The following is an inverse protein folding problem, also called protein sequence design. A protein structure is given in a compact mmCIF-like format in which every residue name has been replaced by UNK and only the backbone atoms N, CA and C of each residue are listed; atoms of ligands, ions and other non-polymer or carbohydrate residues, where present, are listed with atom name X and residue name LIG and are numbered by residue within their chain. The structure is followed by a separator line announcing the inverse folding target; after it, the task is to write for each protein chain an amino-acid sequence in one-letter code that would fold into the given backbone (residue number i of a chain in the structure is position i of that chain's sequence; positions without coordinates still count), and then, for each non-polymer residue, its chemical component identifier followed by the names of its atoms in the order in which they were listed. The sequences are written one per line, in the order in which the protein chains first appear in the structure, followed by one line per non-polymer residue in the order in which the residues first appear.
data_IF_132925499977
#
_entry.id   IF_132925499977
#
_cell.length_a   1.000
_cell.length_b   1.000
_cell.length_c   1.000
_cell.angle_alpha   90.00
_cell.angle_beta   90.00
_cell.angle_gamma   90.00
#
_symmetry.space_group_name_H-M   'P 1'
#
loop_
_entity.id
_entity.type
_entity.pdbx_description
1 polymer ?
#
# COMPACT_ATOMS: atom_id res chain seq x y z
N UNK A 1 0.54 -11.86 -5.02
CA UNK A 1 0.84 -10.20 -3.83
C UNK A 1 2.03 -10.43 -4.39
N UNK A 2 3.13 -11.08 -4.00
CA UNK A 2 4.67 -10.88 -4.11
C UNK A 2 5.13 -12.27 -4.68
N UNK A 3 4.23 -13.23 -5.52
CA UNK A 3 4.77 -14.50 -5.94
C UNK A 3 4.37 -14.17 -7.48
N UNK A 4 4.18 -12.95 -8.35
CA UNK A 4 4.25 -13.29 -9.74
C UNK A 4 3.28 -13.59 -10.46
N UNK A 5 2.50 -14.44 -9.79
CA UNK A 5 0.77 -14.94 -9.71
C UNK A 5 0.04 -13.50 -10.39
N UNK A 6 -0.72 -14.21 -11.45
CA UNK A 6 -1.75 -12.58 -11.44
C UNK A 6 -2.72 -13.06 -11.01
N UNK A 7 -3.41 -14.54 -10.44
CA UNK A 7 -4.53 -15.16 -10.16
C UNK A 7 -4.01 -15.33 -8.30
N UNK A 8 -3.40 -14.67 -7.97
CA UNK A 8 -3.23 -14.81 -6.44
C UNK A 8 -3.35 -13.49 -5.50
N UNK A 9 -4.37 -12.94 -4.74
CA UNK A 9 -4.15 -11.74 -4.71
C UNK A 9 -4.08 -12.52 -2.38
N UNK A 10 -3.58 -10.83 -2.42
CA UNK A 10 -3.68 -10.50 -0.37
C UNK A 10 -4.98 -9.98 -0.25
N UNK A 11 -5.99 -10.84 1.00
CA UNK A 11 -6.98 -10.14 1.39
C UNK A 11 -7.02 -10.22 3.19
N UNK A 12 -7.62 -9.06 3.52
CA UNK A 12 -7.63 -8.77 4.49
C UNK A 12 -9.15 -9.23 5.13
N UNK A 13 -8.89 -9.54 6.37
CA UNK A 13 -10.64 -9.79 7.15
C UNK A 13 -11.64 -8.17 7.32
N UNK A 14 -12.75 -8.39 7.99
CA UNK A 14 -13.51 -7.12 7.71
C UNK A 14 -12.85 -6.43 8.66
N UNK A 15 -13.65 -5.09 8.64
CA UNK A 15 -13.19 -3.54 9.60
C UNK A 15 -12.01 -3.04 8.84
N UNK A 16 -12.13 -2.09 9.45
CA UNK A 16 -11.22 -0.85 9.23
C UNK A 16 -10.86 -0.07 10.47
N UNK A 17 -9.40 0.69 10.43
CA UNK A 17 -8.52 0.53 9.72
C UNK A 17 -7.95 -0.85 9.20
N UNK A 18 -7.43 -0.79 7.98
CA UNK A 18 -6.65 -2.16 7.15
C UNK A 18 -5.20 -1.94 7.14
N UNK A 19 -3.91 -2.53 7.22
CA UNK A 19 -2.64 -1.97 6.35
C UNK A 19 -1.72 -3.15 6.19
N UNK A 20 -0.94 -3.20 5.41
CA UNK A 20 0.30 -3.57 4.79
C UNK A 20 1.31 -3.35 5.05
N UNK A 21 2.58 -3.69 6.16
CA UNK A 21 3.80 -3.43 6.87
C UNK A 21 4.55 -4.22 6.08
N UNK A 22 5.62 -3.87 5.57
CA UNK A 22 7.09 -4.13 4.90
C UNK A 22 8.21 -3.55 5.12
N UNK A 23 8.87 -4.80 6.07
CA UNK A 23 10.33 -4.38 6.15
C UNK A 23 11.30 -5.17 5.32
N UNK A 24 12.08 -4.10 5.09
CA UNK A 24 13.30 -4.66 4.00
C UNK A 24 14.71 -4.84 5.12
N UNK A 25 15.28 -5.90 4.47
CA UNK A 25 16.24 -6.78 4.87
C UNK A 25 17.83 -5.30 5.21
N UNK A 26 17.55 -4.29 4.39
CA UNK A 26 18.50 -3.50 3.93
C UNK A 26 18.02 -2.11 3.69
N UNK A 27 18.44 -1.20 3.76
CA UNK A 27 18.23 0.07 3.80
C UNK A 27 17.71 0.20 2.13
N UNK A 28 16.47 0.62 1.73
CA UNK A 28 16.55 0.64 0.42
C UNK A 28 15.94 2.47 -0.28
N UNK A 29 16.23 3.21 -1.27
CA UNK A 29 15.42 4.14 -1.69
C UNK A 29 14.22 3.64 -2.25
N UNK A 30 13.20 4.73 -1.61
CA UNK A 30 11.92 4.57 -2.22
C UNK A 30 11.45 5.87 -2.92
N UNK A 31 10.99 5.84 -4.48
CA UNK A 31 10.54 7.20 -4.99
C UNK A 31 8.89 7.16 -5.52
N UNK A 32 8.72 5.87 -5.25
CA UNK A 32 7.53 5.73 -5.98
C UNK A 32 7.00 3.81 -5.53
N UNK A 33 5.04 4.33 -5.63
CA UNK A 33 4.89 2.47 -5.48
C UNK A 33 3.84 2.45 -6.48
N UNK A 34 3.33 1.07 -7.00
CA UNK A 34 2.09 1.14 -7.25
C UNK A 34 1.25 -0.18 -6.90
N UNK A 35 0.08 0.17 -7.01
CA UNK A 35 -1.05 -0.93 -6.17
C UNK A 35 -1.90 -1.11 -7.11
N UNK A 36 -2.46 -2.83 -7.34
CA UNK A 36 -3.43 -2.83 -7.74
C UNK A 36 -4.46 -3.87 -6.82
N UNK A 37 -5.84 -3.04 -6.67
CA UNK A 37 -7.10 -3.45 -5.60
C UNK A 37 -8.28 -4.20 -6.56
N UNK A 38 -8.66 -5.53 -6.25
CA UNK A 38 -9.76 -5.86 -6.99
C UNK A 38 -11.05 -5.03 -6.68
N UNK A 39 -11.44 -4.30 -7.86
CA UNK A 39 -13.05 -3.55 -7.86
C UNK A 39 -13.84 -3.75 -7.10
N UNK A 40 -14.61 -2.71 -6.29
CA UNK A 40 -15.29 -2.99 -4.94
C UNK A 40 -14.02 -3.04 -3.80
N UNK A 41 -13.49 -3.15 -3.76
CA UNK A 41 -12.44 -3.44 -2.31
C UNK A 41 -11.03 -2.76 -2.38
N UNK A 42 -10.83 -1.71 -3.18
CA UNK A 42 -10.26 -0.69 -2.77
C UNK A 42 -9.86 -0.01 -1.48
N UNK A 43 -9.13 1.01 -1.12
CA UNK A 43 -9.10 1.74 -0.21
C UNK A 43 -9.03 3.03 -0.67
N UNK A 44 -9.84 4.42 -0.10
CA UNK A 44 -10.43 5.45 0.04
C UNK A 44 -8.99 6.41 0.74
N UNK A 45 -9.15 6.53 1.57
CA UNK A 45 -8.44 7.58 2.52
C UNK A 45 -7.18 6.64 3.06
N UNK A 46 -6.28 6.63 2.08
CA UNK A 46 -4.75 6.02 2.26
C UNK A 46 -3.63 6.84 2.86
N UNK A 47 -2.39 5.90 3.58
CA UNK A 47 -1.43 7.14 4.26
C UNK A 47 -0.33 5.71 4.03
N UNK A 48 0.27 5.93 3.49
CA UNK A 48 1.66 5.51 3.47
C UNK A 48 2.40 6.28 4.24
N UNK A 49 2.90 5.34 5.27
CA UNK A 49 3.81 5.73 6.50
C UNK A 49 4.97 4.74 6.32
N UNK A 50 6.11 6.01 6.47
CA UNK A 50 7.48 5.27 5.74
C UNK A 50 8.59 6.15 6.65
N UNK A 51 9.47 5.10 6.57
CA UNK A 51 11.10 5.61 7.29
C UNK A 51 12.06 4.78 7.67
N UNK A 52 13.28 5.24 8.41
CA UNK A 52 14.14 4.76 8.62
C UNK A 52 14.61 4.11 9.76
N UNK A 53 15.47 3.53 10.90
CA UNK A 53 15.57 2.32 12.05
C UNK A 53 15.46 4.15 13.18
N UNK A 54 15.62 4.66 12.79
CA UNK A 54 15.75 6.15 13.59
C UNK A 54 14.87 6.95 14.19
N UNK A 55 13.59 6.56 13.34
CA UNK A 55 11.85 7.31 14.25
C UNK A 55 11.72 8.06 14.11
N UNK A 56 12.00 8.77 12.66
CA UNK A 56 10.83 9.56 12.08
C UNK A 56 10.53 8.87 10.89
N UNK A 57 8.85 8.75 11.23
CA UNK A 57 8.06 8.35 10.11
C UNK A 57 7.32 9.51 9.06
N UNK A 58 7.92 9.61 7.96
CA UNK A 58 7.20 10.35 6.93
C UNK A 58 6.15 9.74 6.10
N UNK A 59 5.00 10.62 5.67
CA UNK A 59 3.25 10.40 5.91
C UNK A 59 3.20 10.59 3.90
N UNK A 60 2.75 9.79 3.19
CA UNK A 60 2.86 10.47 2.11
C UNK A 60 0.75 9.97 2.03
N UNK A 61 -0.17 10.82 1.35
CA UNK A 61 -1.74 10.94 1.44
C UNK A 61 -1.87 10.52 0.06
N UNK A 62 -2.48 9.23 -0.11
CA UNK A 62 -2.71 8.88 -1.43
C UNK A 62 -4.11 8.35 -1.42
N UNK A 63 -5.12 9.27 -2.29
CA UNK A 63 -6.43 8.33 -2.65
C UNK A 63 -6.54 7.18 -4.37
N UNK A 64 -6.59 6.04 -3.96
CA UNK A 64 -6.81 5.18 -5.47
C UNK A 64 -8.40 5.19 -5.55
N UNK A 65 -8.04 5.03 -7.15
CA UNK A 65 -9.76 4.63 -7.54
C UNK A 65 -10.20 3.24 -7.61
N UNK A 66 -11.44 3.28 -7.18
CA UNK A 66 -12.05 1.65 -7.36
C UNK A 66 -12.31 1.26 -8.78
N UNK A 67 -10.86 0.36 -8.93
CA UNK A 67 -10.47 0.14 -10.34
C UNK A 67 -9.75 -0.87 -10.17
N UNK A 68 -9.80 -2.38 -11.30
CA UNK A 68 -8.67 -3.33 -11.19
C UNK A 68 -7.49 -2.71 -11.63
N UNK A 69 -7.24 -1.71 -12.30
CA UNK A 69 -6.59 -1.83 -13.33
C UNK A 69 -5.22 -0.95 -11.97
N UNK A 70 -3.67 -1.36 -12.82
CA UNK A 70 -2.48 -0.73 -11.66
C UNK A 70 -2.16 0.74 -11.70
N UNK A 71 -2.62 1.09 -10.43
CA UNK A 71 -2.22 2.76 -9.97
C UNK A 71 -0.99 2.57 -9.71
N UNK A 72 -0.39 3.83 -9.98
CA UNK A 72 0.63 4.49 -9.40
C UNK A 72 0.97 5.75 -9.12
N UNK A 73 1.85 5.52 -8.05
CA UNK A 73 1.72 7.19 -6.79
C UNK A 73 3.51 7.39 -6.59
N UNK A 74 3.71 8.33 -7.30
CA UNK A 74 4.84 8.94 -7.28
C UNK A 74 5.43 10.01 -6.00
N UNK A 75 6.34 9.89 -4.64
CA UNK A 75 6.63 10.49 -4.07
C UNK A 75 7.30 11.61 -4.01
N UNK A 76 6.86 12.95 -3.65
CA UNK A 76 7.39 14.12 -3.56
C UNK A 76 9.17 14.17 -3.80
N UNK A 77 10.02 13.07 -3.62
CA UNK A 77 11.14 12.78 -3.29
C UNK A 77 11.61 11.27 -3.27
N UNK A 78 13.26 11.22 -3.10
CA UNK A 78 13.73 10.01 -2.36
C UNK A 78 14.00 9.90 -1.08
N UNK A 79 13.37 8.77 -0.81
CA UNK A 79 13.52 8.52 0.62
C UNK A 79 14.14 7.62 0.77
N UNK A 80 15.03 7.13 2.43
CA UNK A 80 15.55 5.99 2.57
C UNK A 80 14.91 5.47 3.35
N UNK A 81 14.24 4.50 2.74
CA UNK A 81 13.37 3.47 3.93
C UNK A 81 13.82 2.26 4.03
N UNK A 82 13.36 1.76 5.57
CA UNK A 82 13.88 0.43 6.03
C UNK A 82 12.60 -0.28 6.34
N UNK A 83 11.32 0.53 6.80
CA UNK A 83 10.49 -0.07 6.62
C UNK A 83 8.79 0.67 6.22
N UNK A 84 7.89 0.29 5.39
CA UNK A 84 6.70 1.30 4.80
C UNK A 84 5.37 0.32 5.21
N UNK A 85 4.54 1.20 5.61
CA UNK A 85 3.46 0.83 6.30
C UNK A 85 2.15 1.47 5.51
N UNK A 86 1.52 0.43 4.51
CA UNK A 86 0.64 1.17 3.82
C UNK A 86 -1.23 0.81 4.77
N UNK A 87 -1.77 2.25 4.96
CA UNK A 87 -2.74 2.07 6.14
C UNK A 87 -3.76 2.30 5.22
N UNK A 88 -4.91 1.26 5.22
CA UNK A 88 -6.04 2.14 4.46
C UNK A 88 -7.24 2.49 5.56
N UNK A 89 -7.77 3.34 6.09
CA UNK A 89 -8.85 3.96 6.81
C UNK A 89 -9.77 3.92 6.40
N UNK A 90 -10.50 3.69 5.47
CA UNK A 90 -11.93 3.18 4.97
C UNK A 90 -11.32 2.61 3.27
N UNK A 91 -12.38 1.91 2.66
CA UNK A 91 -12.39 1.02 1.69
C UNK A 91 -13.78 1.43 1.22
N UNK A 92 -13.63 0.74 -0.08
CA UNK A 92 -14.96 0.86 -1.01
C UNK A 92 -16.29 -0.33 -0.47
N UNK A 93 -15.38 -1.46 0.03
CA UNK A 93 -15.94 -2.32 0.49
C UNK A 93 -17.25 -1.68 1.74
N UNK A 94 -17.76 -2.56 1.73
CA UNK A 94 -19.41 -1.99 2.76
C UNK A 94 -18.65 -2.50 4.48
N UNK A 95 -17.96 -3.38 3.88
CA UNK A 95 -17.35 -4.42 5.81
C UNK A 95 -15.95 -3.93 5.35
N UNK A 96 -15.46 -2.82 5.08
CA UNK A 96 -14.15 -2.67 5.19
C UNK A 96 -12.71 -3.11 4.85
N UNK A 97 -13.21 -4.49 4.48
CA UNK A 97 -12.30 -5.32 3.51
C UNK A 97 -11.13 -4.96 2.46
N UNK A 98 -10.22 -5.16 2.16
CA UNK A 98 -9.46 -5.05 1.02
C UNK A 98 -8.68 -5.67 0.38
N UNK A 99 -8.73 -5.65 -0.89
CA UNK A 99 -8.06 -7.36 -1.95
C UNK A 99 -7.19 -6.37 -2.88
N UNK A 100 -5.60 -6.83 -2.47
CA UNK A 100 -4.85 -6.24 -3.33
C UNK A 100 -3.94 -7.68 -4.31
N UNK A 101 -3.60 -7.43 -5.40
CA UNK A 101 -3.38 -8.34 -6.39
C UNK A 101 -1.93 -8.17 -6.63
N UNK A 102 -1.67 -6.89 -6.92
CA UNK A 102 -0.45 -6.15 -6.83
C UNK A 102 -0.19 -5.15 -5.98
N UNK A 103 1.47 -5.33 -5.40
CA UNK A 103 1.61 -4.48 -4.55
C UNK A 103 3.69 -4.15 -5.25
N UNK A 104 4.15 -2.61 -5.79
CA UNK A 104 5.45 -2.84 -5.73
C UNK A 104 6.09 -1.66 -5.42
N UNK A 105 7.17 -1.53 -5.23
CA UNK A 105 8.11 -0.02 -4.46
C UNK A 105 9.31 -0.06 -5.19
N UNK A 106 9.34 1.20 -5.75
CA UNK A 106 10.18 1.54 -6.55
C UNK A 106 11.53 2.63 -6.55
#
# INVERSE_FOLDING_TARGET
MFDGQYDTCWSSDAGSPQWIKIKFKERRVMKAFSIQFQGGFAGKDCVLHFGNSNEEFENFLFYPNDVNDTQEFVLPGNFDVTHVEFMFKTSTDFFGRIVIYNLKIY
#
